data_IF_942310858182
#
_entry.id   IF_942310858182
#
_cell.length_a   1.000
_cell.length_b   1.000
_cell.length_c   1.000
_cell.angle_alpha   90.00
_cell.angle_beta   90.00
_cell.angle_gamma   90.00
#
_symmetry.space_group_name_H-M   'P 1'
#
loop_
_entity.id
_entity.type
_entity.pdbx_description
1 polymer ?
#
# COMPACT_ATOMS: atom_id res chain seq x y z
N UNK A 1 5.13 -5.66 -15.59
CA UNK A 1 6.22 -5.10 -15.60
C UNK A 1 7.19 -4.35 -14.63
N UNK A 2 7.86 -4.86 -13.51
CA UNK A 2 8.80 -4.91 -12.25
C UNK A 2 9.79 -3.59 -12.62
N UNK A 3 10.57 -3.79 -14.22
CA UNK A 3 11.61 -2.84 -14.29
C UNK A 3 11.32 -1.27 -14.61
N UNK A 4 9.72 -1.29 -15.18
CA UNK A 4 9.22 -0.15 -15.35
C UNK A 4 9.02 0.90 -13.91
N UNK A 5 8.43 0.03 -13.09
CA UNK A 5 8.39 0.58 -11.46
C UNK A 5 9.52 1.10 -11.07
N UNK A 6 11.19 0.09 -11.07
CA UNK A 6 11.73 0.35 -10.62
C UNK A 6 12.70 1.58 -11.23
N UNK A 7 12.34 1.90 -12.68
CA UNK A 7 13.01 3.13 -13.23
C UNK A 7 12.17 4.37 -12.79
N UNK A 8 10.85 4.28 -12.85
CA UNK A 8 10.33 5.72 -12.13
C UNK A 8 10.54 5.76 -10.92
N UNK A 9 10.60 4.77 -9.69
CA UNK A 9 11.07 4.97 -8.37
C UNK A 9 12.63 5.72 -8.50
N UNK A 10 13.56 4.99 -9.27
CA UNK A 10 14.73 6.02 -9.43
C UNK A 10 14.82 6.98 -9.85
N UNK A 11 14.15 7.50 -10.76
CA UNK A 11 14.20 8.60 -11.51
C UNK A 11 13.72 9.33 -10.20
N UNK A 12 12.28 8.84 -9.29
CA UNK A 12 11.30 10.17 -8.69
C UNK A 12 11.96 9.88 -7.07
N UNK A 13 13.37 9.22 -6.94
CA UNK A 13 14.44 9.56 -5.62
C UNK A 13 15.57 10.30 -5.88
N UNK A 14 15.94 10.79 -7.29
CA UNK A 14 16.94 11.59 -7.59
C UNK A 14 16.49 12.91 -7.41
N UNK A 15 14.70 12.99 -8.29
CA UNK A 15 14.58 14.11 -8.07
C UNK A 15 13.80 14.89 -6.72
N UNK A 16 13.70 13.83 -5.65
CA UNK A 16 13.42 13.86 -4.59
C UNK A 16 14.50 14.37 -4.07
N UNK A 17 15.24 13.83 -3.96
CA UNK A 17 16.63 14.36 -3.58
C UNK A 17 17.44 15.52 -3.47
N UNK A 18 17.01 15.85 -5.29
CA UNK A 18 17.24 17.62 -5.13
C UNK A 18 16.55 18.41 -4.72
N UNK A 19 15.53 17.99 -4.34
CA UNK A 19 14.13 19.03 -3.87
C UNK A 19 14.12 18.40 -2.25
N UNK A 20 15.13 18.00 -1.43
CA UNK A 20 14.83 17.64 0.06
C UNK A 20 13.56 17.51 0.20
N UNK A 21 12.84 16.64 -0.33
CA UNK A 21 11.83 15.81 -0.45
C UNK A 21 11.46 14.85 -0.10
N UNK A 22 10.66 13.87 0.12
CA UNK A 22 10.54 12.27 -0.03
C UNK A 22 9.98 11.91 -1.23
N UNK A 23 10.46 10.95 -2.05
CA UNK A 23 9.38 10.27 -3.16
C UNK A 23 8.93 9.44 -2.48
N UNK A 24 7.25 9.58 -3.30
CA UNK A 24 6.14 8.54 -2.75
C UNK A 24 6.83 6.97 -3.35
N UNK A 25 7.09 7.09 -4.79
CA UNK A 25 7.50 6.09 -4.57
C UNK A 25 9.18 5.49 -5.13
N UNK A 26 9.54 4.96 -4.50
CA UNK A 26 11.33 4.93 -4.30
C UNK A 26 11.49 3.51 -4.43
N UNK A 27 12.57 3.05 -4.40
CA UNK A 27 13.34 1.94 -4.19
C UNK A 27 12.78 0.88 -3.88
N UNK A 28 12.52 1.55 -2.31
CA UNK A 28 11.90 0.47 -0.97
C UNK A 28 11.08 0.17 -1.29
N UNK A 29 9.88 1.03 -1.92
CA UNK A 29 8.78 0.57 -1.89
C UNK A 29 8.39 -0.24 -3.13
N UNK A 30 9.14 -0.07 -4.37
CA UNK A 30 9.20 -1.29 -5.16
C UNK A 30 9.47 -2.35 -4.97
N UNK A 31 10.86 -2.32 -4.14
CA UNK A 31 11.05 -3.88 -3.56
C UNK A 31 10.12 -4.56 -3.17
N UNK A 32 9.10 -3.57 -1.73
CA UNK A 32 8.27 -3.73 -0.87
C UNK A 32 7.20 -4.61 -2.05
N UNK A 33 6.49 -3.53 -2.97
CA UNK A 33 5.09 -3.96 -3.14
C UNK A 33 5.38 -5.06 -4.60
N UNK A 34 6.46 -5.64 -4.77
CA UNK A 34 6.75 -6.59 -5.59
C UNK A 34 7.37 -7.82 -5.09
N UNK A 35 7.32 -8.13 -3.99
CA UNK A 35 7.13 -9.60 -3.06
C UNK A 35 5.90 -10.19 -2.82
N UNK A 36 6.07 -11.16 -3.65
CA UNK A 36 5.14 -12.57 -3.61
C UNK A 36 3.93 -12.06 -2.22
N UNK A 37 4.37 -12.31 -1.16
CA UNK A 37 3.58 -12.66 0.27
C UNK A 37 3.65 -11.26 0.74
N UNK A 38 2.58 -11.06 0.34
CA UNK A 38 2.22 -9.60 1.04
C UNK A 38 0.72 -10.40 2.06
N UNK A 39 0.16 -11.67 2.15
CA UNK A 39 -0.61 -11.53 2.98
C UNK A 39 -0.61 -13.26 3.72
N UNK A 40 -0.68 -13.33 5.11
CA UNK A 40 -0.65 -14.41 5.59
C UNK A 40 -1.84 -15.39 5.57
N UNK A 41 -2.27 -16.51 5.54
CA UNK A 41 -3.26 -17.19 5.78
C UNK A 41 -3.28 -17.19 7.54
N UNK A 42 -5.16 -16.93 7.56
CA UNK A 42 -5.29 -16.23 8.55
C UNK A 42 -6.30 -17.81 9.35
N UNK A 43 -6.38 -18.63 8.35
CA UNK A 43 -7.19 -19.50 8.81
C UNK A 43 -7.14 -20.24 10.37
N UNK A 44 -6.19 -20.27 10.45
CA UNK A 44 -5.75 -20.82 11.56
C UNK A 44 -6.30 -20.18 13.05
N UNK A 45 -5.37 -19.04 12.81
CA UNK A 45 -5.91 -18.02 13.90
C UNK A 45 -7.50 -18.22 14.15
N UNK A 46 -8.38 -17.96 12.86
CA UNK A 46 -10.03 -17.70 13.15
C UNK A 46 -10.75 -18.95 13.41
N UNK A 47 -9.95 -20.21 13.39
CA UNK A 47 -10.40 -21.22 14.00
C UNK A 47 -10.28 -21.48 15.11
N UNK A 48 -8.96 -21.18 15.88
CA UNK A 48 -8.63 -21.51 17.02
C UNK A 48 -9.06 -20.20 18.42
N UNK A 49 -9.57 -18.80 17.92
CA UNK A 49 -9.62 -17.88 18.38
C UNK A 49 -11.17 -17.74 18.23
N UNK A 50 -11.76 -18.05 17.40
CA UNK A 50 -13.68 -17.88 17.20
C UNK A 50 -13.76 -16.33 16.47
N UNK A 51 -12.67 -15.70 16.02
CA UNK A 51 -12.66 -14.25 15.80
C UNK A 51 -13.68 -14.37 14.29
N UNK A 52 -13.93 -13.14 14.47
CA UNK A 52 -14.80 -13.39 13.06
C UNK A 52 -14.71 -11.72 12.75
N UNK A 53 -14.50 -11.33 12.28
CA UNK A 53 -14.57 -9.89 11.49
C UNK A 53 -15.67 -9.13 11.18
N UNK A 54 -16.23 -8.29 11.98
CA UNK A 54 -17.33 -7.85 11.84
C UNK A 54 -17.32 -6.33 10.47
N UNK A 55 -16.23 -6.57 10.55
CA UNK A 55 -15.61 -5.12 9.89
C UNK A 55 -15.18 -5.54 8.47
N UNK A 56 -15.47 -5.87 7.77
CA UNK A 56 -14.46 -6.46 6.54
C UNK A 56 -14.01 -4.93 5.98
N UNK A 57 -12.72 -5.54 5.07
CA UNK A 57 -11.31 -4.67 4.73
C UNK A 57 -11.92 -3.73 3.61
N UNK A 58 -12.86 -4.51 2.24
CA UNK A 58 -12.75 -3.97 1.58
C UNK A 58 -14.52 -2.60 1.67
N UNK A 59 -15.23 -3.05 2.70
CA UNK A 59 -16.13 -1.66 3.36
C UNK A 59 -15.45 -1.09 3.88
N UNK A 60 -14.26 -1.01 4.85
CA UNK A 60 -13.31 -0.22 5.47
C UNK A 60 -13.21 1.05 4.42
N UNK A 61 -11.84 0.54 3.32
CA UNK A 61 -11.28 0.89 1.97
C UNK A 61 -12.16 1.76 1.24
N UNK A 62 -13.56 1.53 1.33
CA UNK A 62 -14.43 2.64 0.38
C UNK A 62 -14.84 3.31 0.72
N UNK A 63 -15.25 3.13 2.17
CA UNK A 63 -15.99 4.14 3.49
C UNK A 63 -14.80 5.72 3.35
N UNK A 64 -13.37 4.86 3.60
CA UNK A 64 -12.31 5.90 4.02
C UNK A 64 -11.78 6.55 2.08
N UNK A 65 -12.40 5.89 1.13
CA UNK A 65 -12.57 6.53 0.04
C UNK A 65 -13.28 7.41 0.18
N UNK A 66 -14.60 7.35 -0.10
CA UNK A 66 -15.40 7.96 0.15
C UNK A 66 -15.44 9.42 0.76
N UNK A 67 -14.44 9.37 2.07
CA UNK A 67 -14.68 10.48 3.22
C UNK A 67 -13.37 11.12 2.61
N UNK A 68 -12.59 10.84 1.48
CA UNK A 68 -11.32 11.26 1.14
C UNK A 68 -11.74 12.18 0.08
N UNK A 69 -12.19 12.17 -0.38
CA UNK A 69 -13.06 12.60 -1.98
C UNK A 69 -14.44 13.80 -1.10
N UNK A 70 -14.92 13.72 0.03
CA UNK A 70 -16.05 14.38 0.23
C UNK A 70 -15.38 15.08 1.05
N UNK A 71 -14.16 15.33 1.35
CA UNK A 71 -13.37 16.96 2.04
C UNK A 71 -12.41 16.72 1.39
N UNK A 72 -12.51 16.67 -0.31
CA UNK A 72 -11.27 17.32 -1.17
C UNK A 72 -9.98 16.95 -0.99
N UNK A 73 -9.64 16.05 -0.35
CA UNK A 73 -8.24 15.37 -0.13
C UNK A 73 -7.91 14.53 -1.48
N UNK A 74 -8.92 13.87 -2.14
CA UNK A 74 -8.15 13.22 -2.92
C UNK A 74 -8.94 14.40 -4.40
#
# INVERSE_FOLDING_TARGET
PTALAWAIARISEIWAGFRRTAAILNWERVRELSQERWVCDSAAVIEDSGYRPQYPLSRGVRETVEWYQEVGWL
#
